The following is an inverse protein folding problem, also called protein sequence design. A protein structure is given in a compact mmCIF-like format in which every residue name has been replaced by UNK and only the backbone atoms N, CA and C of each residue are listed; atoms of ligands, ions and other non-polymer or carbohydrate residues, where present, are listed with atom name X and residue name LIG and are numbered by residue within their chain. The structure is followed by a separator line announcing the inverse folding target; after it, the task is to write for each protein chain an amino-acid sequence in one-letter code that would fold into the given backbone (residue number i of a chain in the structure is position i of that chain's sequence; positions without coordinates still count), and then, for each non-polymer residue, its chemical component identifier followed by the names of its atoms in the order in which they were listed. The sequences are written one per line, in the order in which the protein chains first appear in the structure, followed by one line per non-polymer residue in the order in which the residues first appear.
data_IF_715249669327
#
_entry.id   IF_715249669327
#
_cell.length_a   1.000
_cell.length_b   1.000
_cell.length_c   1.000
_cell.angle_alpha   90.00
_cell.angle_beta   90.00
_cell.angle_gamma   90.00
#
_symmetry.space_group_name_H-M   'P 1'
#
loop_
_entity.id
_entity.type
_entity.pdbx_description
1 polymer ?
#
# COMPACT_ATOMS: atom_id res chain seq x y z
N UNK A 1 -18.24 5.16 -8.64
CA UNK A 1 -17.36 4.57 -8.31
C UNK A 1 -17.15 5.03 -6.77
N UNK A 2 -16.43 4.14 -5.77
CA UNK A 2 -16.28 4.52 -4.34
C UNK A 2 -14.73 5.42 -5.17
N UNK A 3 -14.62 6.37 -3.72
CA UNK A 3 -13.33 6.41 -4.46
C UNK A 3 -12.43 5.80 -3.13
N UNK A 4 -11.04 5.64 -3.98
CA UNK A 4 -10.31 4.71 -2.89
C UNK A 4 -9.73 5.41 -1.13
N UNK A 5 -10.52 5.03 -0.19
CA UNK A 5 -9.39 5.64 1.25
C UNK A 5 -8.37 5.09 1.68
N UNK A 6 -7.69 5.97 2.40
CA UNK A 6 -6.01 5.54 3.02
C UNK A 6 -6.40 4.11 4.06
N UNK A 7 -7.42 4.17 4.58
CA UNK A 7 -8.63 2.79 5.33
C UNK A 7 -8.34 1.49 4.94
N UNK A 8 -8.71 1.80 3.36
CA UNK A 8 -8.69 0.68 2.39
C UNK A 8 -7.41 -0.23 2.09
N UNK A 9 -6.09 1.06 2.38
CA UNK A 9 -4.35 0.99 2.25
C UNK A 9 -4.28 0.04 3.24
N UNK A 10 -4.60 0.59 4.15
CA UNK A 10 -3.94 0.13 5.31
C UNK A 10 -4.57 -1.60 6.02
N UNK A 11 -6.22 -1.54 5.63
CA UNK A 11 -6.68 -3.31 5.64
C UNK A 11 -5.71 -4.07 4.72
N UNK A 12 -5.91 -3.70 3.36
CA UNK A 12 -4.64 -4.72 2.85
C UNK A 12 -3.40 -4.77 3.36
N UNK A 13 -3.21 -3.76 3.94
CA UNK A 13 -1.49 -4.27 5.02
C UNK A 13 -1.85 -5.50 5.86
N UNK A 14 -2.72 -4.89 6.98
CA UNK A 14 -3.36 -5.91 8.27
C UNK A 14 -3.78 -7.00 7.39
N UNK A 15 -4.43 -6.80 6.36
CA UNK A 15 -5.18 -8.75 6.01
C UNK A 15 -4.04 -9.59 5.15
N UNK A 16 -2.89 -9.11 4.26
CA UNK A 16 -2.10 -9.58 3.60
C UNK A 16 -0.71 -9.85 4.65
N UNK A 17 -0.62 -8.86 5.62
CA UNK A 17 0.73 -8.82 6.09
C UNK A 17 1.83 -7.87 5.19
N UNK A 18 3.12 -8.01 5.40
CA UNK A 18 3.76 -6.95 5.04
C UNK A 18 3.97 -7.01 3.55
N UNK A 19 3.74 -6.17 2.35
CA UNK A 19 3.90 -6.35 1.11
C UNK A 19 4.55 -5.84 0.35
N UNK A 20 4.56 -5.88 -1.17
CA UNK A 20 5.37 -4.32 -1.83
C UNK A 20 4.36 -3.83 -2.46
N UNK A 21 4.21 -2.58 -2.58
CA UNK A 21 3.81 -1.51 -3.87
C UNK A 21 2.56 -2.20 -4.05
N UNK A 22 3.06 -2.78 -5.24
CA UNK A 22 2.51 -3.39 -6.42
C UNK A 22 1.36 -4.79 -6.25
N UNK A 23 1.60 -5.39 -5.00
CA UNK A 23 0.87 -6.25 -4.32
C UNK A 23 -0.49 -5.40 -3.72
N UNK A 24 -0.58 -4.42 -3.18
CA UNK A 24 -1.01 -3.39 -2.99
C UNK A 24 -1.87 -3.17 -3.51
N UNK A 25 -1.46 -2.56 -4.68
CA UNK A 25 -2.10 -2.07 -6.08
C UNK A 25 -2.90 -2.88 -6.61
N UNK A 26 -2.73 -4.27 -6.67
CA UNK A 26 -3.04 -5.49 -7.62
C UNK A 26 -4.38 -6.16 -6.88
N UNK A 27 -4.37 -5.84 -5.39
CA UNK A 27 -5.41 -5.87 -4.68
C UNK A 27 -6.59 -4.95 -4.59
N UNK A 28 -6.39 -3.72 -4.45
CA UNK A 28 -7.71 -2.82 -4.47
C UNK A 28 -7.86 -2.87 -6.08
N UNK A 29 -6.69 -2.44 -7.42
CA UNK A 29 -7.26 -3.04 -8.51
C UNK A 29 -8.65 -4.15 -8.83
N UNK A 30 -8.60 -4.83 -8.12
CA UNK A 30 -9.88 -5.66 -8.33
C UNK A 30 -11.36 -5.10 -8.17
N UNK A 31 -11.17 -3.85 -7.34
CA UNK A 31 -12.22 -3.00 -6.70
C UNK A 31 -12.20 -1.11 -7.85
N UNK A 32 -11.08 -1.02 -7.54
CA UNK A 32 -10.49 0.07 -8.42
C UNK A 32 -9.92 0.47 -9.93
N UNK A 33 -10.42 -0.39 -10.68
CA UNK A 33 -10.16 -0.03 -11.78
C UNK A 33 -10.67 1.33 -12.72
N UNK A 34 -9.44 1.82 -13.39
CA UNK A 34 -7.89 1.54 -13.31
C UNK A 34 -7.89 2.43 -12.25
N UNK A 35 -6.36 1.72 -11.75
CA UNK A 35 -5.35 2.03 -10.41
C UNK A 35 -3.96 2.00 -10.84
N UNK A 36 -3.47 3.36 -10.77
CA UNK A 36 -2.28 3.54 -11.26
C UNK A 36 -0.85 2.83 -9.56
N UNK A 37 -0.02 2.43 -9.96
CA UNK A 37 1.26 2.09 -8.72
C UNK A 37 1.78 3.21 -8.22
N UNK A 38 2.00 4.18 -9.32
CA UNK A 38 2.27 5.44 -8.66
C UNK A 38 1.77 6.61 -7.75
N UNK A 39 0.25 6.11 -7.75
CA UNK A 39 -0.64 6.62 -7.05
C UNK A 39 -0.80 6.21 -5.64
N UNK A 40 -0.61 4.88 -5.56
CA UNK A 40 -0.25 3.87 -4.26
C UNK A 40 0.62 4.42 -3.65
N UNK A 41 1.82 4.41 -4.27
CA UNK A 41 2.77 4.35 -3.94
C UNK A 41 3.00 6.06 -3.20
N UNK A 42 2.45 7.04 -3.94
CA UNK A 42 2.39 8.17 -3.27
C UNK A 42 1.49 8.14 -1.94
N UNK A 43 0.17 7.56 -1.81
CA UNK A 43 -0.14 7.14 -0.70
C UNK A 43 0.34 6.76 0.66
N UNK A 44 1.12 5.60 0.33
CA UNK A 44 1.87 4.85 1.39
C UNK A 44 2.64 5.67 1.83
N UNK A 45 3.82 6.68 1.09
CA UNK A 45 4.48 7.80 1.39
C UNK A 45 3.83 8.66 2.40
N UNK A 46 3.01 8.96 2.12
CA UNK A 46 2.10 9.72 2.89
C UNK A 46 1.25 9.46 4.16
N UNK A 47 0.97 7.89 4.57
CA UNK A 47 0.76 7.12 5.37
C UNK A 47 1.66 7.35 6.15
N UNK A 48 3.31 6.75 5.90
CA UNK A 48 3.81 6.93 6.31
C UNK A 48 4.72 8.02 7.32
N UNK A 49 4.76 9.16 6.85
CA UNK A 49 4.92 10.70 7.05
C UNK A 49 3.72 10.84 8.26
N UNK A 50 2.71 9.69 8.23
CA UNK A 50 1.63 10.08 9.20
C UNK A 50 1.54 8.94 10.51
N UNK A 51 2.80 7.72 9.96
CA UNK A 51 3.00 6.92 11.12
C UNK A 51 2.00 5.66 11.08
N UNK A 52 1.23 5.73 10.20
CA UNK A 52 -0.03 4.76 9.79
C UNK A 52 0.78 3.91 9.43
N UNK A 53 1.54 3.75 8.47
CA UNK A 53 2.55 2.24 7.90
C UNK A 53 4.03 2.88 8.14
N UNK A 54 4.61 1.62 7.70
CA UNK A 54 5.80 1.92 7.59
C UNK A 54 6.71 1.13 6.31
N UNK A 55 7.90 1.62 6.30
CA UNK A 55 8.93 0.82 4.94
C UNK A 55 9.24 -0.22 6.12
N UNK A 56 9.42 -1.59 5.01
CA UNK A 56 10.23 -2.54 5.94
C UNK A 56 11.39 -2.69 5.31
N UNK A 57 12.26 -3.70 5.23
CA UNK A 57 13.30 -4.71 4.77
C UNK A 57 12.50 -5.54 3.83
N UNK A 58 13.05 -5.17 2.16
CA UNK A 58 12.34 -5.98 1.11
C UNK A 58 13.53 -6.66 1.12
N UNK A 59 12.97 -8.07 0.13
CA UNK A 59 13.95 -8.84 -0.54
C UNK A 59 14.37 -8.68 -1.94
N UNK A 60 13.77 -7.53 -2.35
CA UNK A 60 13.55 -7.55 -3.36
C UNK A 60 14.46 -5.85 -3.52
N UNK A 61 15.79 -5.71 -4.26
CA UNK A 61 16.82 -4.54 -4.34
C UNK A 61 15.95 -3.45 -4.83
N UNK A 62 15.00 -2.89 -5.82
CA UNK A 62 14.33 -1.80 -6.13
C UNK A 62 13.19 -2.06 -5.90
N UNK A 63 12.33 -3.02 -4.80
CA UNK A 63 10.66 -2.51 -4.59
C UNK A 63 10.60 -2.23 -3.25
N UNK A 64 9.97 -1.29 -2.51
CA UNK A 64 9.59 -0.72 -1.59
C UNK A 64 9.28 -1.90 -0.91
N UNK A 65 8.82 -2.89 0.26
CA UNK A 65 7.73 -3.05 1.14
C UNK A 65 7.29 -2.43 2.05
N UNK A 66 5.88 -2.42 2.62
CA UNK A 66 5.18 -1.69 3.56
C UNK A 66 4.73 -3.00 4.38
N UNK A 67 4.22 -2.59 5.74
CA UNK A 67 3.50 -2.98 6.31
C UNK A 67 2.51 -1.93 7.58
N UNK A 68 2.01 -2.30 7.75
CA UNK A 68 1.06 -1.45 8.62
C UNK A 68 1.89 -1.18 10.00
N UNK A 69 1.48 0.34 10.60
CA UNK A 69 2.41 0.38 11.81
C UNK A 69 1.14 -0.22 13.05
N UNK A 70 2.22 -0.60 13.62
CA UNK A 70 1.89 -0.86 15.12
C UNK A 70 1.31 0.16 16.06
#
# INVERSE_FOLDING_TARGET
MSKLTDEEIIQVLNGHGRCMTYVVTNVLRRKYWPLETAYILRRLKKLESAGKVQRVKSTYKTQLCWEAAQ
#
